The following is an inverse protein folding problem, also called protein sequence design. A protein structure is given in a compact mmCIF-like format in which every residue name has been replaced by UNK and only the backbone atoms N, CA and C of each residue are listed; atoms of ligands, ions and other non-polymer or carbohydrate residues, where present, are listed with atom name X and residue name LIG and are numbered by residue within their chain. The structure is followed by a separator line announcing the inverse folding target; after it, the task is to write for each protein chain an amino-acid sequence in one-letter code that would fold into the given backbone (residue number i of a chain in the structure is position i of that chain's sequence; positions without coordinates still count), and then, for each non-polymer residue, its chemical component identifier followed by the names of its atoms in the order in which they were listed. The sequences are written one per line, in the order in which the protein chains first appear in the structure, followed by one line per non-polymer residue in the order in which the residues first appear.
data_IF_615211808428
#
_entry.id   IF_615211808428
#
_cell.length_a   1.000
_cell.length_b   1.000
_cell.length_c   1.000
_cell.angle_alpha   90.00
_cell.angle_beta   90.00
_cell.angle_gamma   90.00
#
_symmetry.space_group_name_H-M   'P 1'
#
loop_
_entity.id
_entity.type
_entity.pdbx_description
1 polymer ?
#
# COMPACT_ATOMS: atom_id res chain seq x y z
N UNK A 1 13.42 -4.61 4.57
CA UNK A 1 12.07 -4.40 3.90
C UNK A 1 11.77 -6.00 3.20
N UNK A 2 10.78 -6.68 4.08
CA UNK A 2 9.93 -7.76 3.71
C UNK A 2 8.83 -8.21 2.77
N UNK A 3 8.43 -8.13 1.97
CA UNK A 3 7.17 -8.23 1.91
C UNK A 3 6.29 -9.47 1.55
N UNK A 4 5.55 -9.43 2.72
CA UNK A 4 4.60 -10.19 3.44
C UNK A 4 3.40 -10.34 2.13
N UNK A 5 3.43 -12.39 1.65
CA UNK A 5 2.58 -13.00 0.88
C UNK A 5 2.86 -12.43 -0.19
N UNK A 6 3.85 -12.10 -1.05
CA UNK A 6 4.07 -11.27 -2.51
C UNK A 6 3.47 -11.76 -3.46
N UNK A 7 1.79 -12.98 -3.45
CA UNK A 7 1.20 -13.49 -4.57
C UNK A 7 0.22 -13.91 -3.98
N UNK A 8 -0.19 -13.59 -2.70
CA UNK A 8 -1.32 -14.38 -2.13
C UNK A 8 -1.79 -13.17 -1.16
N UNK A 9 -3.05 -12.77 -0.60
CA UNK A 9 -3.77 -12.53 0.30
C UNK A 9 -4.14 -12.74 1.48
N UNK A 10 -3.14 -12.29 2.51
CA UNK A 10 -2.91 -12.96 4.10
C UNK A 10 -4.26 -12.85 4.48
N UNK A 11 -5.16 -11.55 4.24
CA UNK A 11 -6.62 -11.60 4.98
C UNK A 11 -7.66 -12.03 4.05
N UNK A 12 -7.67 -12.85 3.40
CA UNK A 12 -8.71 -13.90 1.97
C UNK A 12 -9.33 -14.37 3.41
N UNK A 13 -11.01 -14.47 3.10
CA UNK A 13 -11.68 -15.13 4.06
C UNK A 13 -11.46 -16.65 4.36
N UNK A 14 -11.14 -17.44 3.17
CA UNK A 14 -10.19 -18.60 3.69
C UNK A 14 -8.70 -19.05 5.00
N UNK A 15 -8.09 -17.80 4.80
CA UNK A 15 -7.05 -17.81 6.10
C UNK A 15 -7.52 -18.23 7.02
N UNK A 16 -7.63 -18.98 8.28
CA UNK A 16 -7.80 -18.65 9.39
C UNK A 16 -6.96 -17.97 10.20
N UNK A 17 -7.92 -17.18 10.64
CA UNK A 17 -7.83 -16.34 11.80
C UNK A 17 -6.36 -16.54 13.11
N UNK A 18 -6.20 -17.81 13.10
CA UNK A 18 -5.34 -17.92 14.14
C UNK A 18 -3.54 -18.34 13.13
N UNK A 19 -3.80 -18.75 11.79
CA UNK A 19 -2.31 -18.15 11.27
C UNK A 19 -1.94 -16.95 10.73
N UNK A 20 -3.38 -15.93 10.76
CA UNK A 20 -3.29 -14.27 10.43
C UNK A 20 -2.54 -14.19 11.98
N UNK A 21 -2.77 -14.50 13.04
CA UNK A 21 -2.48 -14.09 14.62
C UNK A 21 -0.77 -14.67 14.72
N UNK A 22 -0.15 -15.85 14.05
CA UNK A 22 1.17 -16.44 13.77
C UNK A 22 1.73 -15.79 12.84
N UNK A 23 1.26 -15.32 11.58
CA UNK A 23 2.36 -14.01 10.85
C UNK A 23 2.31 -13.02 12.07
N UNK A 24 1.11 -12.38 12.53
CA UNK A 24 1.91 -10.84 13.07
C UNK A 24 2.52 -11.08 14.44
N UNK A 25 2.52 -12.27 15.04
CA UNK A 25 3.04 -12.65 16.54
C UNK A 25 4.65 -12.20 15.98
N UNK A 26 4.89 -13.24 14.85
CA UNK A 26 7.03 -13.51 13.96
C UNK A 26 6.99 -11.65 13.52
N UNK A 27 5.97 -11.01 12.98
CA UNK A 27 6.28 -9.45 12.23
C UNK A 27 6.55 -8.65 13.96
N UNK A 28 5.91 -9.11 14.87
CA UNK A 28 5.74 -7.87 16.10
C UNK A 28 7.41 -7.92 16.93
N UNK A 29 7.56 -9.21 17.05
CA UNK A 29 9.10 -9.81 17.35
C UNK A 29 9.97 -9.30 16.80
N UNK A 30 9.85 -9.52 15.20
CA UNK A 30 11.13 -9.01 14.41
C UNK A 30 10.86 -7.56 13.98
N UNK A 31 11.20 -6.86 14.94
CA UNK A 31 11.72 -5.38 15.10
C UNK A 31 12.56 -5.20 14.50
N UNK A 32 13.57 -5.83 14.30
CA UNK A 32 14.89 -5.27 13.44
C UNK A 32 14.39 -5.34 11.61
N UNK A 33 13.27 -5.38 11.62
CA UNK A 33 12.63 -5.96 10.21
C UNK A 33 11.43 -5.26 9.64
N UNK A 34 11.58 -4.32 8.46
CA UNK A 34 10.06 -3.41 8.34
C UNK A 34 9.65 -4.66 7.11
N UNK A 35 8.17 -4.61 7.57
CA UNK A 35 7.67 -5.30 6.93
C UNK A 35 6.39 -5.08 5.89
N UNK A 36 6.62 -5.44 4.80
CA UNK A 36 5.10 -4.39 4.24
C UNK A 36 4.32 -5.50 3.85
N UNK A 37 3.06 -5.61 3.95
CA UNK A 37 2.08 -6.10 4.43
C UNK A 37 0.70 -6.17 2.86
N UNK A 38 0.24 -6.39 2.21
CA UNK A 38 -0.56 -5.60 0.98
C UNK A 38 -1.62 -6.55 1.09
N UNK A 39 -3.07 -5.83 0.94
CA UNK A 39 -4.19 -6.99 0.52
C UNK A 39 -5.29 -6.03 -0.01
N UNK A 40 -5.95 -6.87 -1.00
CA UNK A 40 -7.55 -6.25 -1.25
C UNK A 40 -8.56 -6.34 -0.33
N UNK A 41 -8.57 -7.05 0.49
CA UNK A 41 -9.79 -7.23 1.56
C UNK A 41 -9.26 -6.61 2.52
N UNK A 42 -9.48 -5.47 2.37
CA UNK A 42 -9.38 -4.41 3.41
C UNK A 42 -10.18 -4.00 4.50
N UNK A 43 -11.50 -4.73 4.22
CA UNK A 43 -12.28 -4.43 5.10
C UNK A 43 -12.20 -5.35 6.48
N UNK A 44 -11.74 -6.84 6.11
CA UNK A 44 -11.10 -7.84 6.76
C UNK A 44 -10.18 -7.23 7.75
N UNK A 45 -8.58 -6.70 6.97
CA UNK A 45 -7.97 -6.24 7.75
C UNK A 45 -8.15 -5.48 8.69
N UNK A 46 -8.86 -4.48 8.51
CA UNK A 46 -9.61 -3.01 9.24
C UNK A 46 -10.07 -3.82 10.37
N UNK A 47 -10.71 -4.61 10.38
CA UNK A 47 -11.65 -5.42 11.67
C UNK A 47 -10.51 -6.86 12.59
N UNK A 48 -9.51 -6.99 11.61
CA UNK A 48 -8.62 -7.87 12.27
C UNK A 48 -7.63 -6.91 13.39
N UNK A 49 -6.92 -5.77 12.45
CA UNK A 49 -6.51 -4.89 13.36
C UNK A 49 -6.99 -3.89 14.80
N UNK A 50 -8.31 -3.58 14.64
CA UNK A 50 -9.07 -3.28 15.39
C UNK A 50 -9.28 -4.00 16.83
N UNK A 51 -9.41 -5.21 16.66
CA UNK A 51 -9.41 -6.53 18.00
C UNK A 51 -7.70 -6.72 18.21
N UNK A 52 -6.57 -6.68 17.25
CA UNK A 52 -5.43 -7.41 17.35
C UNK A 52 -4.76 -5.70 18.35
N UNK A 53 -4.95 -4.96 18.10
CA UNK A 53 -4.53 -3.44 18.77
C UNK A 53 -5.64 -2.68 19.35
N UNK A 54 -6.35 -3.57 19.78
CA UNK A 54 -7.46 -2.82 20.78
C UNK A 54 -7.10 -2.00 21.45
N UNK A 55 -6.09 -2.53 22.38
CA UNK A 55 -5.30 -1.81 23.91
C UNK A 55 -4.35 -1.78 24.06
N UNK A 56 -3.46 -1.78 22.46
CA UNK A 56 -2.14 -2.09 22.02
C UNK A 56 -1.92 -0.82 21.01
N UNK A 57 -0.55 -0.51 20.93
CA UNK A 57 0.32 0.10 19.73
C UNK A 57 0.40 -0.56 18.75
N UNK A 58 -0.03 -0.26 17.74
CA UNK A 58 0.48 -0.97 16.07
C UNK A 58 1.95 -0.27 16.00
N UNK A 59 2.71 -1.64 15.72
CA UNK A 59 4.38 -1.49 15.69
C UNK A 59 4.68 -0.64 14.45
N UNK A 60 5.39 0.27 14.60
CA UNK A 60 6.11 0.87 13.47
C UNK A 60 6.22 0.39 11.90
N UNK A 61 6.86 -0.60 12.62
CA UNK A 61 7.89 -1.09 10.94
C UNK A 61 7.27 -2.45 10.84
N UNK A 62 5.82 -2.51 11.07
CA UNK A 62 4.62 -3.10 10.05
C UNK A 62 3.73 -2.38 9.30
N UNK A 63 4.26 -1.59 8.40
CA UNK A 63 3.87 -1.44 7.11
C UNK A 63 2.74 -1.50 6.55
N UNK A 64 1.35 -1.64 6.70
CA UNK A 64 0.24 -1.70 6.55
C UNK A 64 -0.38 -1.12 5.09
N UNK A 65 -1.01 -2.02 3.93
CA UNK A 65 -1.16 -1.39 2.82
C UNK A 65 -2.49 -1.71 2.34
N UNK A 66 -2.84 -1.08 1.34
CA UNK A 66 -4.02 -1.83 0.17
C UNK A 66 -3.89 -1.64 -1.18
N UNK A 67 -4.07 -2.56 -1.93
CA UNK A 67 -4.38 -2.39 -3.64
C UNK A 67 -5.40 -1.49 -3.50
N UNK A 68 -5.29 -0.23 -4.77
CA UNK A 68 -6.43 0.94 -5.15
C UNK A 68 -6.22 0.82 -6.53
N UNK A 69 -7.05 0.02 -7.44
CA UNK A 69 -6.52 -0.06 -9.33
C UNK A 69 -7.46 0.92 -9.66
N UNK A 70 -8.60 1.65 -8.93
CA UNK A 70 -9.27 2.42 -10.19
C UNK A 70 -10.51 3.13 -8.73
N UNK A 71 -11.04 4.19 -8.86
CA UNK A 71 -11.70 4.99 -7.99
C UNK A 71 -12.86 3.65 -7.38
N UNK A 72 -13.18 2.88 -8.26
CA UNK A 72 -14.09 1.86 -7.92
C UNK A 72 -13.59 0.99 -6.53
N UNK A 73 -12.55 0.84 -6.47
CA UNK A 73 -11.79 0.40 -5.32
C UNK A 73 -11.15 1.17 -3.86
N UNK A 74 -11.85 3.03 -4.25
CA UNK A 74 -11.28 4.22 -3.34
C UNK A 74 -11.60 3.48 -1.83
N UNK A 75 -12.84 3.16 -1.99
CA UNK A 75 -13.42 2.61 -0.53
C UNK A 75 -12.70 2.04 0.59
N UNK A 76 -11.33 1.17 -0.12
CA UNK A 76 -10.28 0.85 0.35
C UNK A 76 -9.62 1.17 0.93
N UNK A 77 -9.59 2.90 0.62
CA UNK A 77 -8.13 3.99 1.40
C UNK A 77 -9.18 4.70 2.98
N UNK A 78 -10.61 4.11 2.87
CA UNK A 78 -10.96 4.48 3.98
C UNK A 78 -10.75 3.95 4.96
N UNK A 79 -10.98 2.06 4.63
CA UNK A 79 -10.66 0.94 5.72
C UNK A 79 -9.37 1.58 5.93
N UNK A 80 -8.30 1.40 5.13
CA UNK A 80 -7.05 1.64 5.69
C UNK A 80 -6.57 2.70 7.17
N UNK A 81 -7.61 4.05 6.57
CA UNK A 81 -7.21 4.98 7.36
C UNK A 81 -8.34 4.84 8.76
N UNK A 82 -8.92 4.11 8.46
CA UNK A 82 -9.90 3.42 10.03
C UNK A 82 -9.10 2.33 10.64
N UNK A 83 -8.12 1.67 10.18
CA UNK A 83 -7.41 0.65 10.69
C UNK A 83 -6.52 1.18 11.67
N UNK A 84 -6.38 0.51 12.85
CA UNK A 84 -4.84 0.82 13.78
C UNK A 84 -3.83 0.32 12.75
N UNK A 85 -2.78 1.30 12.67
CA UNK A 85 -1.43 1.37 12.09
C UNK A 85 -0.36 1.74 12.01
N UNK A 86 0.95 2.48 12.26
CA UNK A 86 1.32 2.67 12.25
C UNK A 86 2.10 3.65 11.20
N UNK A 87 2.55 2.88 10.30
CA UNK A 87 2.51 2.76 8.40
C UNK A 87 1.48 2.78 7.70
N UNK A 88 1.14 3.64 6.94
CA UNK A 88 -0.35 3.29 6.05
C UNK A 88 0.65 3.45 4.52
N UNK A 89 0.23 2.55 3.14
CA UNK A 89 0.26 2.64 2.00
C UNK A 89 -0.40 2.54 1.05
N UNK A 90 -0.77 2.96 0.13
CA UNK A 90 -1.41 2.77 -1.13
C UNK A 90 -0.53 1.87 -2.09
N UNK A 91 -1.36 0.80 -2.45
CA UNK A 91 -0.78 0.04 -3.87
C UNK A 91 -1.31 0.53 -4.86
N UNK A 92 -1.25 1.45 -5.94
CA UNK A 92 -2.44 2.12 -6.79
C UNK A 92 -1.85 1.10 -8.16
N UNK A 93 -1.93 0.04 -7.84
CA UNK A 93 -1.42 -0.90 -8.79
C UNK A 93 -2.25 -2.44 -8.99
N UNK A 94 -2.46 -2.68 -10.63
CA UNK A 94 -2.22 -1.99 -11.65
C UNK A 94 -2.54 -0.81 -11.53
N UNK A 95 -2.55 0.50 -11.84
CA UNK A 95 -3.14 1.59 -11.92
C UNK A 95 -4.08 1.77 -13.71
N UNK A 96 -5.46 1.12 -13.38
CA UNK A 96 -5.73 1.08 -14.83
C UNK A 96 -7.26 2.12 -14.91
N UNK A 97 -7.32 3.11 -14.17
CA UNK A 97 -8.30 3.86 -14.42
C UNK A 97 -8.02 5.19 -12.98
N UNK A 98 -8.25 6.40 -13.55
CA UNK A 98 -8.35 7.55 -12.15
C UNK A 98 -8.55 6.84 -11.35
N UNK A 99 -7.92 7.47 -10.01
CA UNK A 99 -8.53 7.34 -8.51
C UNK A 99 -9.69 7.72 -8.11
N UNK A 100 -9.34 9.43 -8.77
CA UNK A 100 -10.24 10.14 -8.64
C UNK A 100 -9.73 11.06 -7.13
N UNK A 101 -10.61 12.17 -6.61
CA UNK A 101 -10.02 13.18 -5.59
C UNK A 101 -10.75 11.95 -4.13
N UNK A 102 -9.24 11.78 -3.60
CA UNK A 102 -9.56 10.78 -2.95
C UNK A 102 -9.00 11.20 -1.43
N UNK A 103 -8.78 11.07 -0.36
CA UNK A 103 -8.85 11.61 1.10
C UNK A 103 -7.75 11.01 1.38
N UNK A 104 -6.23 11.60 1.68
CA UNK A 104 -5.11 10.50 1.75
C UNK A 104 -4.51 11.02 3.11
N UNK A 105 -5.83 11.63 4.22
CA UNK A 105 -5.44 11.93 5.33
C UNK A 105 -4.51 10.72 6.75
N UNK A 106 -3.51 10.58 6.57
CA UNK A 106 -3.10 9.73 7.33
C UNK A 106 -2.18 8.18 6.40
N UNK A 107 -2.84 8.27 5.47
CA UNK A 107 -1.97 7.39 4.71
C UNK A 107 -0.41 8.44 4.35
N UNK A 108 0.96 7.88 4.73
CA UNK A 108 2.12 7.73 4.32
C UNK A 108 2.95 8.09 3.36
N UNK A 109 2.41 6.56 2.34
CA UNK A 109 3.05 6.10 0.88
C UNK A 109 2.27 5.89 -0.21
N UNK A 110 2.28 6.04 -1.24
CA UNK A 110 2.03 5.82 -2.31
C UNK A 110 2.98 5.37 -3.72
N UNK A 111 2.37 4.23 -3.82
CA UNK A 111 2.62 3.49 -4.94
C UNK A 111 2.20 3.16 -6.42
N UNK A 112 2.20 3.97 -7.14
CA UNK A 112 1.67 3.72 -8.75
C UNK A 112 2.41 3.25 -9.50
N UNK A 113 1.75 2.38 -10.15
CA UNK A 113 2.32 1.72 -11.18
C UNK A 113 1.18 0.70 -12.40
N UNK A 114 1.54 0.56 -13.79
CA UNK A 114 1.01 -0.08 -14.53
C UNK A 114 1.08 -2.06 -14.57
N UNK A 115 0.35 -2.38 -14.85
CA UNK A 115 0.26 -3.90 -15.57
C UNK A 115 1.30 -4.45 -15.87
N UNK A 116 1.68 -5.65 -15.68
CA UNK A 116 2.98 -6.21 -16.41
C UNK A 116 2.03 -7.54 -17.07
N UNK A 117 3.05 -7.78 -18.14
CA UNK A 117 2.48 -9.25 -18.57
C UNK A 117 2.05 -9.27 -19.76
N UNK A 118 1.37 -10.99 -20.11
CA UNK A 118 0.36 -10.74 -21.60
C UNK A 118 -0.89 -10.19 -21.77
N UNK A 119 -1.19 -9.45 -21.94
CA UNK A 119 -2.14 -8.54 -22.10
C UNK A 119 -2.18 -7.48 -21.11
N UNK A 120 -0.99 -6.85 -20.65
CA UNK A 120 -1.38 -5.82 -20.05
C UNK A 120 -1.75 -4.72 -20.29
N UNK A 121 -2.68 -3.76 -19.29
CA UNK A 121 -3.42 -2.90 -20.03
C UNK A 121 -2.65 -1.32 -20.29
N UNK A 122 -2.63 -0.88 -20.91
CA UNK A 122 -1.77 0.29 -20.63
C UNK A 122 -1.84 1.69 -19.72
N UNK A 123 -1.43 2.54 -19.31
CA UNK A 123 -1.75 3.04 -18.18
C UNK A 123 -1.64 4.96 -18.94
N UNK A 124 -2.99 5.52 -18.60
CA UNK A 124 -2.85 6.90 -19.08
C UNK A 124 -1.82 7.50 -17.75
N UNK A 125 -0.75 8.69 -18.57
CA UNK A 125 0.00 9.29 -18.01
C UNK A 125 -0.52 10.30 -16.70
N UNK A 126 -2.27 10.67 -17.30
CA UNK A 126 -2.68 11.90 -16.87
C UNK A 126 -3.07 11.02 -15.21
N UNK A 127 -3.82 9.58 -15.27
CA UNK A 127 -3.79 9.11 -14.10
C UNK A 127 -2.55 8.88 -13.07
N UNK A 128 -1.19 9.17 -13.80
CA UNK A 128 -0.32 8.69 -12.93
C UNK A 128 -0.16 10.31 -11.94
N UNK A 129 -0.29 11.34 -12.99
CA UNK A 129 -0.03 12.21 -12.49
C UNK A 129 -0.98 12.88 -12.23
N UNK A 130 -2.08 13.02 -12.05
CA UNK A 130 -3.28 12.97 -10.73
C UNK A 130 -2.63 12.63 -9.32
N UNK A 131 -2.24 11.18 -9.61
CA UNK A 131 -2.45 10.48 -8.52
C UNK A 131 -1.04 11.24 -7.63
N UNK A 132 -0.09 11.32 -8.41
CA UNK A 132 1.14 12.41 -8.14
C UNK A 132 0.95 13.45 -7.49
N UNK A 133 0.44 14.09 -7.94
CA UNK A 133 -0.14 16.10 -7.85
C UNK A 133 -1.05 15.94 -6.32
N UNK A 134 -1.84 14.67 -6.53
CA UNK A 134 -2.88 14.51 -4.93
C UNK A 134 -1.42 14.50 -4.01
N UNK A 135 -0.93 13.66 -4.31
CA UNK A 135 0.43 12.81 -2.96
C UNK A 135 1.46 14.34 -2.44
N UNK A 136 1.79 15.29 -3.73
CA UNK A 136 2.50 16.10 -3.12
C UNK A 136 1.57 17.63 -2.49
N UNK A 137 0.03 17.50 -2.98
CA UNK A 137 -1.15 18.47 -1.98
C UNK A 137 -0.99 18.05 -0.61
N UNK A 138 -0.93 16.85 -0.65
CA UNK A 138 -1.52 16.26 0.71
C UNK A 138 -0.51 16.05 1.48
N UNK A 139 1.20 16.21 1.00
CA UNK A 139 2.29 15.75 1.97
C UNK A 139 2.43 14.49 2.31
N UNK A 140 2.13 13.21 1.06
CA UNK A 140 2.54 12.05 1.13
C UNK A 140 3.50 11.63 0.09
N UNK A 141 4.28 10.78 0.92
CA UNK A 141 5.25 9.99 -0.29
C UNK A 141 5.09 9.68 -1.53
N UNK A 142 5.80 10.04 -2.51
CA UNK A 142 5.13 9.41 -3.64
C UNK A 142 6.33 8.53 -4.65
N UNK A 143 5.84 7.16 -4.86
CA UNK A 143 7.01 6.60 -5.22
C UNK A 143 5.81 6.17 -6.62
N UNK A 144 6.80 6.06 -7.95
CA UNK A 144 6.60 5.48 -9.72
C UNK A 144 7.34 4.53 -9.48
N UNK A 145 6.61 3.40 -9.83
CA UNK A 145 6.95 2.01 -9.89
C UNK A 145 7.33 2.00 -11.45
N UNK A 146 6.67 1.85 -11.83
CA UNK A 146 6.83 1.79 -13.34
C UNK A 146 5.41 1.85 -14.57
N UNK A 147 5.70 1.85 -15.81
CA UNK A 147 4.49 2.26 -16.64
C UNK A 147 3.92 0.65 -16.58
N UNK A 148 5.06 -0.36 -16.64
CA UNK A 148 4.17 -1.63 -16.63
C UNK A 148 4.69 -2.26 -18.29
N UNK A 149 4.03 -2.74 -18.92
CA UNK A 149 4.12 -3.67 -20.69
C UNK A 149 4.30 -5.70 -20.35
N UNK A 150 4.62 -5.61 -21.64
CA UNK A 150 4.86 -7.13 -21.69
C UNK A 150 5.67 -7.65 -20.41
N UNK A 151 6.83 -7.34 -20.47
CA UNK A 151 7.97 -7.93 -19.09
C UNK A 151 7.61 -6.33 -18.38
N UNK A 152 8.00 -7.56 -16.88
CA UNK A 152 8.55 -6.36 -15.91
C UNK A 152 9.42 -5.34 -16.24
N UNK A 153 9.32 -4.03 -15.79
CA UNK A 153 9.88 -2.62 -16.23
C UNK A 153 10.33 -2.68 -17.53
N UNK A 154 9.57 -2.57 -18.40
CA UNK A 154 9.51 -2.64 -20.45
C UNK A 154 9.18 -1.54 -20.49
N UNK A 155 7.85 -0.37 -19.51
CA UNK A 155 8.14 1.37 -19.82
C UNK A 155 9.25 2.08 -19.04
N UNK A 156 9.76 1.43 -18.30
CA UNK A 156 10.68 2.17 -17.73
C UNK A 156 9.97 3.10 -16.29
N UNK A 157 10.64 3.91 -15.22
CA UNK A 157 10.49 4.60 -14.24
C UNK A 157 10.49 5.71 -14.47
N UNK A 158 10.32 6.66 -15.64
CA UNK A 158 10.34 8.08 -16.11
C UNK A 158 8.91 8.55 -15.58
N UNK A 159 8.44 9.65 -15.27
CA UNK A 159 7.17 10.20 -14.95
C UNK A 159 7.51 11.62 -14.88
N UNK A 160 7.42 12.31 -16.27
CA UNK A 160 7.59 14.12 -16.51
C UNK A 160 9.21 14.31 -16.19
N UNK A 161 10.20 13.08 -16.90
CA UNK A 161 11.77 13.64 -17.05
C UNK A 161 12.59 13.46 -15.66
N UNK A 162 11.80 12.73 -14.69
CA UNK A 162 11.74 12.62 -13.44
C UNK A 162 11.81 11.22 -12.76
N UNK A 163 12.30 10.14 -11.98
CA UNK A 163 12.12 9.54 -11.10
C UNK A 163 11.43 9.79 -9.99
N UNK A 164 10.74 9.04 -9.37
CA UNK A 164 9.64 9.16 -8.22
C UNK A 164 9.87 8.20 -7.19
N UNK A 165 11.47 8.35 -6.22
CA UNK A 165 11.47 6.98 -5.64
C UNK A 165 11.46 7.63 -4.15
N UNK A 166 10.02 8.16 -3.56
CA UNK A 166 10.15 8.29 -2.05
C UNK A 166 9.43 7.32 -1.31
N UNK A 167 10.41 7.67 0.20
CA UNK A 167 9.33 6.53 0.85
C UNK A 167 9.11 7.20 2.37
N UNK A 168 8.41 6.69 2.87
CA UNK A 168 7.46 7.34 4.14
C UNK A 168 8.62 7.79 5.03
N UNK A 169 8.44 8.27 5.47
CA UNK A 169 9.63 9.04 6.73
C UNK A 169 9.22 7.89 7.69
N UNK A 170 10.26 7.34 8.68
CA UNK A 170 10.13 6.73 9.55
C UNK A 170 9.35 7.64 10.62
N UNK A 171 8.15 7.17 11.07
CA UNK A 171 7.61 7.90 12.02
C UNK A 171 8.73 6.80 13.12
N UNK A 172 9.96 7.29 13.52
CA UNK A 172 10.35 7.00 14.67
C UNK A 172 10.21 6.40 15.19
N UNK A 173 10.16 5.08 15.84
CA UNK A 173 9.66 4.78 17.27
C UNK A 173 10.26 5.88 18.30
N UNK A 174 9.14 6.86 18.72
CA UNK A 174 9.16 7.10 19.87
C UNK A 174 9.48 6.09 20.85
N UNK A 175 10.34 5.43 21.12
CA UNK A 175 10.96 4.54 22.48
C UNK A 175 10.46 5.34 23.60
N UNK A 176 9.68 4.67 24.41
CA UNK A 176 9.19 5.61 25.91
C UNK A 176 10.41 6.06 26.34
#
# INVERSE_FOLDING_TARGET
MIFVNSMSDLFHKEVPRTFIDQVFDTMEKADWHVFQVLTKRSSLMRSYLKRRYRDATPPAHIWLGVSVEDSKSSARITHLRDAPAGVRFLSVEPLIGSVGKVDLTGIHWVIAGGESGPGARPMAIEWAREIRDLCAEQGVAFFFKQWGGIRPKTGGRDLDGREWNELPVPVASRAA
#
